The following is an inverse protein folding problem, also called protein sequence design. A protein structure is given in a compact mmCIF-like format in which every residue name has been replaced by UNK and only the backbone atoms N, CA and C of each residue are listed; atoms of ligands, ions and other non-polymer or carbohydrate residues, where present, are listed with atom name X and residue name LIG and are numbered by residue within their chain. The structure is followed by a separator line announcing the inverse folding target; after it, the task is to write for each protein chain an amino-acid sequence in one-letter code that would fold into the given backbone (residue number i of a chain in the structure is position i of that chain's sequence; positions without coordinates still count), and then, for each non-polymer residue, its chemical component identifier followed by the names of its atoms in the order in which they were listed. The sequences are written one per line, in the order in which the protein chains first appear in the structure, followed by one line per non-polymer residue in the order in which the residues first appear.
data_IF_327143091680
#
_entry.id   IF_327143091680
#
_cell.length_a   1.000
_cell.length_b   1.000
_cell.length_c   1.000
_cell.angle_alpha   90.00
_cell.angle_beta   90.00
_cell.angle_gamma   90.00
#
_symmetry.space_group_name_H-M   'P 1'
#
loop_
_entity.id
_entity.type
_entity.pdbx_description
1 polymer ?
#
# COMPACT_ATOMS: atom_id res chain seq x y z
N UNK A 1 5.61 -8.80 -10.21
CA UNK A 1 4.29 -7.92 -9.66
C UNK A 1 3.40 -8.43 -9.08
N UNK A 2 2.81 -7.87 -8.16
CA UNK A 2 2.80 -6.21 -7.99
C UNK A 2 3.40 -5.74 -7.22
N UNK A 3 3.67 -4.18 -7.15
CA UNK A 3 4.80 -3.55 -6.20
C UNK A 3 3.72 -2.62 -5.23
N UNK A 4 3.75 -2.73 -4.06
CA UNK A 4 3.10 -2.28 -3.17
C UNK A 4 3.80 -0.76 -2.02
N UNK A 5 4.12 0.64 -2.86
CA UNK A 5 4.78 1.39 -1.56
C UNK A 5 3.75 1.85 -1.23
N UNK A 6 4.40 2.18 0.97
CA UNK A 6 3.36 2.42 1.47
C UNK A 6 4.31 3.48 1.93
N UNK A 7 3.61 4.84 1.97
CA UNK A 7 4.09 6.03 2.57
C UNK A 7 3.38 6.59 3.32
N UNK A 8 4.44 7.01 4.77
CA UNK A 8 3.81 7.61 5.94
C UNK A 8 4.33 8.70 6.43
N UNK A 9 4.08 9.66 6.90
CA UNK A 9 5.06 10.48 8.08
C UNK A 9 5.49 9.70 8.95
N UNK A 10 6.92 10.74 9.54
CA UNK A 10 7.56 10.62 10.68
C UNK A 10 6.99 9.79 11.97
N UNK A 11 5.92 10.89 12.29
CA UNK A 11 5.40 10.66 13.36
C UNK A 11 4.73 9.38 13.12
N UNK A 12 3.53 8.93 12.14
CA UNK A 12 3.41 7.67 12.58
C UNK A 12 4.32 6.50 12.87
N UNK A 13 5.40 6.42 12.60
CA UNK A 13 6.16 5.07 13.07
C UNK A 13 6.57 5.43 14.43
N UNK A 14 5.78 6.14 14.92
CA UNK A 14 6.47 6.22 16.74
C UNK A 14 5.50 5.55 17.29
N UNK A 15 4.35 5.30 16.71
CA UNK A 15 2.99 4.26 17.25
C UNK A 15 3.14 3.22 16.64
N UNK A 16 3.34 3.15 15.54
CA UNK A 16 3.42 1.80 13.94
C UNK A 16 4.65 1.15 14.22
N UNK A 17 4.73 0.17 14.23
CA UNK A 17 6.15 -0.80 14.06
C UNK A 17 5.94 -1.07 12.21
N UNK A 18 6.74 -0.67 12.07
CA UNK A 18 6.98 -0.57 10.24
C UNK A 18 7.28 -1.57 9.67
N UNK A 19 8.02 -2.99 10.41
CA UNK A 19 7.56 -4.48 9.41
C UNK A 19 6.60 -4.40 9.69
N UNK A 20 5.61 -4.34 10.78
CA UNK A 20 4.30 -5.02 10.92
C UNK A 20 3.36 -3.91 9.85
N UNK A 21 3.45 -2.85 9.87
CA UNK A 21 2.91 -2.00 8.91
C UNK A 21 3.23 -2.64 7.28
N UNK A 22 4.18 -3.05 6.80
CA UNK A 22 4.55 -3.60 5.50
C UNK A 22 3.66 -5.30 5.34
N UNK A 23 4.15 -6.00 6.28
CA UNK A 23 3.71 -7.12 6.69
C UNK A 23 1.33 -6.96 6.32
N UNK A 24 1.18 -6.03 7.10
CA UNK A 24 -0.18 -6.02 6.82
C UNK A 24 -0.26 -5.82 5.52
N UNK A 25 -0.25 -4.94 4.97
CA UNK A 25 -0.33 -4.72 3.29
C UNK A 25 0.21 -5.76 2.42
N UNK A 26 1.24 -6.75 2.60
CA UNK A 26 1.71 -7.67 1.98
C UNK A 26 0.16 -8.70 2.08
N UNK A 27 0.08 -8.80 3.46
CA UNK A 27 -1.09 -9.67 3.62
C UNK A 27 -2.07 -9.92 3.12
N UNK A 28 -2.87 -8.45 3.33
CA UNK A 28 -3.95 -7.89 2.36
C UNK A 28 -3.90 -8.33 0.69
N UNK A 29 -2.84 -7.82 0.10
CA UNK A 29 -2.90 -8.34 -0.97
C UNK A 29 -2.62 -9.95 -1.62
N UNK A 30 -2.33 -10.83 -0.67
CA UNK A 30 -2.10 -12.35 -0.74
C UNK A 30 -3.76 -12.55 -0.73
N UNK A 31 -4.00 -12.00 0.37
CA UNK A 31 -5.64 -12.51 0.80
C UNK A 31 -6.55 -12.38 -0.48
N UNK A 32 -6.16 -11.56 -0.84
CA UNK A 32 -7.06 -10.74 -2.16
C UNK A 32 -7.39 -11.96 -2.93
N UNK A 33 -6.42 -13.19 -3.52
CA UNK A 33 -6.67 -14.41 -4.13
C UNK A 33 -6.05 -13.81 -5.90
N UNK A 34 -5.89 -12.53 -5.70
CA UNK A 34 -5.06 -11.73 -6.89
C UNK A 34 -3.49 -12.28 -7.84
N UNK A 35 -2.52 -12.30 -6.62
CA UNK A 35 -1.43 -12.32 -6.53
C UNK A 35 -0.77 -13.54 -5.73
N UNK A 36 0.57 -14.55 -6.74
CA UNK A 36 0.89 -15.08 -5.67
C UNK A 36 1.88 -14.69 -4.95
N UNK A 37 2.27 -14.89 -3.53
CA UNK A 37 2.71 -15.03 -2.56
C UNK A 37 4.59 -14.76 -3.03
N UNK A 38 5.06 -15.29 -4.42
CA UNK A 38 6.70 -15.21 -4.55
C UNK A 38 6.26 -13.90 -5.52
N UNK A 39 5.19 -13.12 -5.97
CA UNK A 39 5.18 -12.33 -6.77
C UNK A 39 5.04 -10.89 -6.71
N UNK A 40 4.60 -10.68 -4.85
CA UNK A 40 4.04 -9.98 -4.32
C UNK A 40 5.20 -8.93 -3.84
N UNK A 41 5.20 -7.26 -3.81
CA UNK A 41 6.52 -6.85 -2.85
C UNK A 41 5.88 -5.74 -2.17
N UNK A 42 6.33 -5.24 -1.21
CA UNK A 42 5.76 -4.50 -0.65
C UNK A 42 7.18 -3.42 0.21
N UNK A 43 7.25 -2.48 0.57
CA UNK A 43 8.35 -1.50 1.20
C UNK A 43 7.45 -0.14 1.76
N UNK A 44 8.28 0.46 2.83
CA UNK A 44 7.96 1.36 2.94
C UNK A 44 8.53 2.71 2.93
N UNK A 45 8.10 3.29 3.02
CA UNK A 45 8.83 5.27 2.45
C UNK A 45 8.07 6.15 3.79
N UNK A 46 9.24 6.56 4.11
CA UNK A 46 8.74 7.55 5.47
C UNK A 46 9.46 8.59 5.31
N UNK A 47 8.62 9.53 5.50
CA UNK A 47 8.30 10.98 4.94
C UNK A 47 9.15 12.40 6.18
N UNK A 48 10.24 12.81 6.41
CA UNK A 48 10.25 13.92 7.72
C UNK A 48 9.74 14.81 7.33
N UNK A 49 9.06 15.44 6.28
CA UNK A 49 8.26 16.70 6.39
C UNK A 49 7.04 16.54 5.35
N UNK A 50 6.03 17.09 5.34
CA UNK A 50 4.81 16.71 5.18
C UNK A 50 3.03 17.67 6.34
N UNK A 51 2.49 17.86 4.75
CA UNK A 51 1.73 18.65 5.32
C UNK A 51 0.25 17.88 4.68
N UNK A 52 -0.96 17.66 5.52
CA UNK A 52 -1.93 16.81 5.07
C UNK A 52 -3.32 18.03 5.70
N UNK A 53 -4.07 18.39 5.15
CA UNK A 53 -5.32 19.64 5.35
C UNK A 53 -4.08 20.64 6.52
N UNK A 54 -3.44 20.70 5.46
CA UNK A 54 -2.38 22.49 6.06
C UNK A 54 -1.93 22.12 7.16
N UNK A 55 -2.10 20.90 8.31
CA UNK A 55 -0.92 20.48 9.10
C UNK A 55 -0.58 19.81 8.92
N UNK A 56 0.08 18.96 9.96
CA UNK A 56 0.79 17.73 10.50
C UNK A 56 0.27 17.10 10.64
N UNK A 57 -0.45 16.30 10.60
CA UNK A 57 -1.31 15.19 10.52
C UNK A 57 -0.51 13.98 10.02
N UNK A 58 -1.13 13.09 10.79
CA UNK A 58 -0.51 11.72 10.44
C UNK A 58 -0.93 10.83 9.18
N UNK A 59 -0.39 10.54 8.35
CA UNK A 59 -1.36 9.28 7.21
C UNK A 59 -0.26 8.36 6.96
N UNK A 60 -1.48 7.36 6.15
CA UNK A 60 -0.71 6.36 5.85
C UNK A 60 -1.47 6.12 4.10
N UNK A 61 -0.71 6.08 2.99
CA UNK A 61 -0.79 5.94 1.93
C UNK A 61 -0.43 4.87 1.04
N UNK A 62 -0.77 4.22 0.39
CA UNK A 62 -0.64 2.99 -0.22
C UNK A 62 -0.57 2.79 -1.55
N UNK A 63 0.34 2.69 -2.56
CA UNK A 63 0.28 3.07 -4.21
C UNK A 63 0.77 1.42 -4.27
N UNK A 64 -0.32 0.69 -5.21
CA UNK A 64 -0.50 -0.68 -5.46
C UNK A 64 -0.37 0.11 -7.24
N UNK A 65 0.93 -1.09 -7.84
CA UNK A 65 1.05 -1.05 -8.86
C UNK A 65 1.17 -2.97 -9.22
N UNK A 66 0.13 -2.67 -10.45
CA UNK A 66 -0.64 -4.16 -10.98
C UNK A 66 -0.58 -4.34 -12.27
N UNK A 67 0.14 -5.34 -13.07
CA UNK A 67 -0.67 -5.96 -14.24
C UNK A 67 -2.12 -5.26 -14.41
N UNK A 68 -1.95 -4.99 -16.20
CA UNK A 68 -3.03 -4.97 -16.57
C UNK A 68 -3.98 -6.28 -16.56
N UNK A 69 -5.46 -6.32 -16.71
CA UNK A 69 -6.58 -7.21 -16.98
C UNK A 69 -7.12 -7.37 -15.65
N UNK A 70 -7.15 -6.95 -14.37
CA UNK A 70 -7.93 -7.08 -13.67
C UNK A 70 -8.99 -6.16 -13.79
N UNK A 71 -10.35 -6.34 -13.35
CA UNK A 71 -11.41 -5.77 -12.97
C UNK A 71 -11.55 -4.62 -12.42
N UNK A 72 -12.11 -3.62 -12.76
CA UNK A 72 -12.53 -2.51 -11.87
C UNK A 72 -13.31 -2.80 -10.14
N UNK A 73 -14.22 -3.81 -10.20
CA UNK A 73 -14.22 -4.09 -9.56
C UNK A 73 -13.07 -4.74 -8.58
N UNK A 74 -12.27 -5.73 -8.91
CA UNK A 74 -11.06 -5.94 -8.69
C UNK A 74 -10.78 -5.42 -7.51
N UNK A 75 -10.04 -4.55 -8.64
CA UNK A 75 -9.15 -3.25 -7.84
C UNK A 75 -9.10 -2.50 -6.87
N UNK A 76 -10.94 -1.89 -6.49
CA UNK A 76 -11.40 -1.34 -5.79
C UNK A 76 -11.60 -1.92 -5.03
N UNK A 77 -11.75 -3.45 -4.96
CA UNK A 77 -11.69 -4.18 -3.70
C UNK A 77 -10.83 -4.75 -2.87
N UNK A 78 -9.52 -4.79 -3.86
CA UNK A 78 -8.61 -4.70 -3.63
C UNK A 78 -8.09 -3.10 -2.78
N UNK A 79 -8.33 -1.72 -3.33
CA UNK A 79 -7.94 -1.24 -2.30
C UNK A 79 -8.70 -0.62 -1.06
N UNK A 80 -10.24 -0.76 -1.09
CA UNK A 80 -10.82 -1.11 0.11
C UNK A 80 -10.47 -1.69 1.00
N UNK A 81 -10.07 -3.43 0.99
CA UNK A 81 -9.71 -4.12 1.85
C UNK A 81 -8.34 -3.56 2.43
N UNK A 82 -7.03 -3.09 1.82
CA UNK A 82 -6.16 -2.29 2.17
C UNK A 82 -6.67 -0.96 3.28
N UNK A 83 -7.22 -0.50 2.67
CA UNK A 83 -7.81 0.65 3.78
C UNK A 83 -8.17 0.42 4.82
N UNK A 84 -9.40 -0.57 4.76
CA UNK A 84 -10.03 -0.72 5.78
C UNK A 84 -9.31 -1.62 7.02
N UNK A 85 -8.31 -2.55 6.62
CA UNK A 85 -7.31 -3.17 7.44
C UNK A 85 -6.69 -2.37 8.17
N UNK A 86 -6.10 -1.14 7.49
CA UNK A 86 -4.91 0.05 7.88
C UNK A 86 -5.33 0.63 8.57
N UNK A 87 -6.71 0.96 8.67
CA UNK A 87 -7.18 2.24 9.41
C UNK A 87 -8.12 1.40 10.85
N UNK A 88 -8.54 -0.02 10.33
CA UNK A 88 -8.84 -1.04 11.61
C UNK A 88 -7.60 -1.32 12.40
N UNK A 89 -6.45 -1.09 12.32
CA UNK A 89 -5.51 -1.67 12.96
C UNK A 89 -4.53 -0.19 13.61
N UNK A 90 -4.66 1.00 12.79
CA UNK A 90 -4.18 2.36 12.82
C UNK A 90 -4.95 3.36 13.24
N UNK A 91 -5.97 3.54 14.05
CA UNK A 91 -7.30 4.14 13.96
C UNK A 91 -7.00 5.36 14.52
N UNK A 92 -5.93 6.21 15.07
CA UNK A 92 -5.48 7.21 15.38
C UNK A 92 -5.05 7.56 13.88
N UNK A 93 -4.58 6.87 12.73
CA UNK A 93 -3.90 8.10 11.96
C UNK A 93 -5.09 8.77 11.12
N UNK A 94 -5.34 10.09 10.55
CA UNK A 94 -5.82 11.02 10.59
C UNK A 94 -6.41 10.67 9.15
N UNK A 95 -5.41 9.59 7.76
CA UNK A 95 -5.53 10.10 6.51
C UNK A 95 -5.18 8.22 6.56
N UNK A 96 -5.62 7.66 6.13
CA UNK A 96 -5.61 6.02 5.23
C UNK A 96 -6.33 6.47 3.80
N UNK A 97 -5.16 6.13 2.87
CA UNK A 97 -5.46 6.14 1.35
C UNK A 97 -5.00 4.96 0.50
N UNK A 98 -5.46 4.40 -0.55
CA UNK A 98 -4.98 3.65 -1.09
C UNK A 98 -5.23 3.83 -2.79
N UNK A 99 -4.36 3.95 -3.76
CA UNK A 99 -4.25 3.95 -5.01
C UNK A 99 -4.15 2.38 -5.49
N UNK A 100 -4.80 1.78 -6.53
CA UNK A 100 -4.34 0.87 -7.36
C UNK A 100 -4.13 1.54 -8.90
N UNK A 101 -2.92 1.22 -9.43
CA UNK A 101 -2.68 1.50 -10.61
C UNK A 101 -2.24 0.25 -11.33
N UNK A 102 -2.25 0.82 -12.85
CA UNK A 102 -1.47 -0.37 -14.06
C UNK A 102 -0.61 -0.33 -13.96
N UNK A 103 0.38 -1.07 -14.00
CA UNK A 103 2.00 -0.87 -14.72
C UNK A 103 1.87 -0.58 -16.55
N UNK A 104 2.40 -0.06 -17.48
CA UNK A 104 2.78 -0.36 -18.69
C UNK A 104 3.45 -1.95 -18.69
N UNK A 105 2.56 -2.44 -19.20
CA UNK A 105 3.14 -3.89 -20.12
C UNK A 105 3.90 -4.05 -20.77
N UNK A 106 4.20 -2.79 -21.98
CA UNK A 106 5.33 -2.57 -22.47
C UNK A 106 6.90 -2.04 -22.58
N UNK A 107 6.62 -1.58 -20.84
CA UNK A 107 8.21 -1.32 -20.65
C UNK A 107 8.58 -1.82 -19.48
N UNK A 108 7.66 -2.61 -18.55
CA UNK A 108 8.15 -3.23 -17.18
C UNK A 108 8.87 -4.68 -17.87
N UNK A 109 10.37 -4.43 -16.94
CA UNK A 109 10.89 -5.98 -17.35
C UNK A 109 11.03 -6.26 -15.97
N UNK A 110 11.45 -7.25 -15.61
CA UNK A 110 11.88 -8.16 -14.45
C UNK A 110 12.58 -9.28 -14.68
N UNK A 111 13.69 -9.24 -13.84
CA UNK A 111 15.03 -10.84 -14.04
C UNK A 111 14.96 -11.23 -12.42
N UNK A 112 14.39 -12.37 -12.62
CA UNK A 112 14.39 -12.96 -11.73
C UNK A 112 15.29 -14.06 -11.19
N UNK A 113 16.38 -14.34 -10.19
CA UNK A 113 16.98 -15.49 -10.10
C UNK A 113 15.69 -16.70 -9.75
#
# INVERSE_FOLDING_TARGET
MPHFIIECNKDTTKFVDEMQLVKNVYDSALNSGLFSRDNIKARLKVYDVSLVAGEDHDFIHVWGYIREGRTEEQKNRLSEDIVSTLKTLYPDAYLVSCDIRELDEASYIKIQL
#
